data_IF_260902428655
#
_entry.id   IF_260902428655
#
_cell.length_a   1.000
_cell.length_b   1.000
_cell.length_c   1.000
_cell.angle_alpha   90.00
_cell.angle_beta   90.00
_cell.angle_gamma   90.00
#
_symmetry.space_group_name_H-M   'P 1'
#
loop_
_entity.id
_entity.type
_entity.pdbx_description
1 polymer ?
#
# COMPACT_ATOMS: atom_id res chain seq x y z
N UNK A 1 9.47 -21.82 9.26
CA UNK A 1 9.86 -20.45 7.88
C UNK A 1 8.61 -20.82 7.06
N UNK A 2 7.39 -20.41 7.56
CA UNK A 2 6.34 -20.61 7.28
C UNK A 2 5.50 -19.40 7.78
N UNK A 3 5.80 -18.13 8.14
CA UNK A 3 5.07 -16.84 7.98
C UNK A 3 4.82 -16.31 6.40
N UNK A 4 5.31 -16.97 5.63
CA UNK A 4 5.38 -16.18 3.92
C UNK A 4 3.70 -16.69 3.39
N UNK A 5 3.48 -17.73 4.08
CA UNK A 5 2.03 -18.25 3.40
C UNK A 5 1.08 -17.28 3.94
N UNK A 6 1.33 -16.97 5.00
CA UNK A 6 0.22 -16.34 5.80
C UNK A 6 -0.55 -14.86 5.75
N UNK A 7 0.90 -14.59 5.20
CA UNK A 7 0.54 -13.15 4.21
C UNK A 7 -0.08 -13.17 3.52
N UNK A 8 -0.53 -14.27 2.63
CA UNK A 8 -0.94 -14.68 1.02
C UNK A 8 -2.10 -15.02 1.40
N UNK A 9 -2.67 -14.98 2.89
CA UNK A 9 -4.23 -14.61 3.56
C UNK A 9 -4.98 -13.45 3.69
N UNK A 10 -4.07 -12.37 3.70
CA UNK A 10 -4.80 -10.96 3.36
C UNK A 10 -5.09 -10.51 1.85
N UNK A 11 -4.55 -11.30 0.92
CA UNK A 11 -4.83 -11.69 -0.64
C UNK A 11 -5.83 -10.94 -1.41
N UNK A 12 -6.82 -11.19 -0.20
CA UNK A 12 -8.50 -10.71 -0.60
C UNK A 12 -8.59 -9.96 0.03
N UNK A 13 -9.24 -8.21 -0.27
CA UNK A 13 -10.03 -7.55 0.34
C UNK A 13 -11.12 -7.38 -0.77
N UNK A 14 -12.16 -8.28 -1.32
CA UNK A 14 -12.21 -9.41 -1.65
C UNK A 14 -12.08 -9.77 -3.24
N UNK A 15 -11.67 -8.92 -4.15
CA UNK A 15 -11.70 -9.19 -5.26
C UNK A 15 -10.71 -8.28 -6.27
N UNK A 16 -9.69 -7.73 -5.33
CA UNK A 16 -8.53 -7.08 -6.68
C UNK A 16 -8.49 -7.54 -7.90
N UNK A 17 -8.46 -7.33 -8.55
CA UNK A 17 -8.00 -8.74 -10.32
C UNK A 17 -6.80 -7.30 -10.71
N UNK A 18 -6.53 -6.28 -10.19
CA UNK A 18 -5.28 -5.18 -10.81
C UNK A 18 -4.48 -4.56 -10.09
N UNK A 19 -3.33 -4.77 -9.68
CA UNK A 19 -2.36 -4.17 -9.00
C UNK A 19 -2.03 -2.73 -10.04
N UNK A 20 -1.57 -1.88 -10.12
CA UNK A 20 -0.63 -1.01 -10.54
C UNK A 20 0.55 -0.02 -9.66
N UNK A 21 1.90 -0.60 -10.36
CA UNK A 21 3.15 -0.52 -9.56
C UNK A 21 3.78 0.49 -10.18
N UNK A 22 4.03 1.92 -9.66
CA UNK A 22 4.93 2.48 -10.43
C UNK A 22 6.02 3.29 -9.82
N UNK A 23 6.94 2.92 -10.47
CA UNK A 23 8.68 3.58 -9.75
C UNK A 23 8.68 4.90 -10.45
N UNK A 24 8.52 6.17 -9.38
CA UNK A 24 8.44 7.85 -10.43
C UNK A 24 10.03 8.20 -10.23
N UNK A 25 10.45 8.90 -11.01
CA UNK A 25 11.54 9.61 -11.04
C UNK A 25 12.37 10.66 -9.67
N UNK A 26 11.41 10.85 -8.72
CA UNK A 26 11.90 11.23 -7.54
C UNK A 26 12.43 10.08 -6.50
N UNK A 27 12.81 8.42 -7.16
CA UNK A 27 12.63 7.70 -6.33
C UNK A 27 11.63 7.11 -5.63
N UNK A 28 10.34 8.00 -5.30
CA UNK A 28 9.05 7.03 -4.96
C UNK A 28 8.87 6.19 -5.53
N UNK A 29 7.24 5.59 -4.80
CA UNK A 29 6.63 4.64 -5.39
C UNK A 29 5.44 4.27 -5.19
N UNK A 30 4.43 4.29 -6.03
CA UNK A 30 3.07 4.05 -5.89
C UNK A 30 2.57 2.43 -6.38
N UNK A 31 1.74 2.57 -4.79
CA UNK A 31 1.00 1.29 -5.17
C UNK A 31 -0.35 1.48 -5.36
N UNK A 32 -1.38 1.11 -6.55
CA UNK A 32 -2.63 0.53 -6.45
C UNK A 32 -3.01 -0.40 -6.30
N UNK A 33 -4.32 -1.09 -5.89
CA UNK A 33 -5.30 -2.23 -6.50
C UNK A 33 -6.86 -1.89 -6.42
N UNK A 34 -7.34 -2.33 -7.37
CA UNK A 34 -8.86 -2.25 -7.70
C UNK A 34 -9.70 -3.15 -6.61
N UNK A 35 -9.16 -3.53 -5.54
CA UNK A 35 -9.56 -3.90 -4.38
C UNK A 35 -10.81 -3.10 -3.76
N UNK A 36 -12.15 -3.39 -2.10
CA UNK A 36 -12.85 -2.86 -1.99
C UNK A 36 -12.52 -1.73 -1.33
N UNK A 37 -11.07 -1.37 -1.50
CA UNK A 37 -10.70 -0.36 -0.49
C UNK A 37 -10.73 -0.42 0.79
N UNK A 38 -9.65 -0.21 2.05
CA UNK A 38 -9.54 0.05 2.89
C UNK A 38 -10.58 0.25 3.94
N UNK A 39 -11.41 0.06 5.08
CA UNK A 39 -12.37 -0.38 5.77
C UNK A 39 -12.36 1.57 6.32
N UNK A 40 -12.83 2.22 5.91
CA UNK A 40 -12.86 4.47 6.50
C UNK A 40 -13.57 4.32 7.91
N UNK A 41 -13.84 3.14 8.83
CA UNK A 41 -14.90 3.31 9.29
C UNK A 41 -13.73 3.70 10.98
N UNK A 42 -14.08 3.97 12.33
CA UNK A 42 -13.50 3.77 13.34
C UNK A 42 -13.03 2.66 13.96
N UNK A 43 -12.16 2.94 14.92
CA UNK A 43 -12.39 1.27 14.99
C UNK A 43 -13.18 0.86 16.55
N UNK A 44 -13.58 -0.39 16.26
CA UNK A 44 -14.69 -0.38 17.32
C UNK A 44 -13.72 -1.18 19.24
N UNK A 45 -11.94 -0.81 18.82
CA UNK A 45 -11.44 -0.62 19.80
C UNK A 45 -10.63 0.06 20.58
N UNK A 46 -10.36 0.81 19.38
CA UNK A 46 -9.62 2.85 19.55
C UNK A 46 -10.37 3.30 18.49
N UNK A 47 -11.24 3.78 19.10
CA UNK A 47 -12.45 4.81 18.44
C UNK A 47 -11.93 5.96 17.95
N UNK A 48 -11.13 6.35 18.53
CA UNK A 48 -10.24 8.08 17.62
C UNK A 48 -9.98 7.83 16.40
N UNK A 49 -8.92 6.16 16.42
CA UNK A 49 -8.41 5.82 14.96
C UNK A 49 -9.45 5.34 13.93
N UNK A 50 -9.10 5.63 12.69
CA UNK A 50 -9.54 4.58 11.63
C UNK A 50 -9.42 3.14 11.79
N UNK A 51 -9.62 2.34 11.00
CA UNK A 51 -9.51 1.30 10.64
C UNK A 51 -8.49 0.98 9.90
N UNK A 52 -8.20 1.98 8.84
CA UNK A 52 -7.11 2.09 8.16
C UNK A 52 -6.07 2.43 8.15
N UNK A 53 -5.67 3.77 9.34
CA UNK A 53 -4.84 4.07 10.22
C UNK A 53 -4.60 2.91 11.52
N UNK A 54 -5.92 2.00 11.76
CA UNK A 54 -4.90 1.19 12.72
C UNK A 54 -4.26 -0.25 11.76
N UNK A 55 -4.50 -0.29 10.62
CA UNK A 55 -4.27 -1.61 9.82
C UNK A 55 -2.32 -0.48 9.34
N UNK A 56 -2.11 0.50 8.92
CA UNK A 56 -0.89 1.24 9.10
C UNK A 56 0.25 1.18 9.72
N UNK A 57 -0.72 1.50 11.24
CA UNK A 57 -0.01 1.77 12.75
C UNK A 57 0.60 0.51 13.69
N UNK A 58 -0.47 -0.54 13.25
CA UNK A 58 -0.07 -1.61 14.14
C UNK A 58 0.98 -2.60 13.52
N UNK A 59 2.09 -2.45 14.59
CA UNK A 59 3.53 -3.03 14.74
C UNK A 59 3.49 -4.16 15.68
N UNK A 60 2.26 -4.50 16.25
CA UNK A 60 2.17 -5.41 17.41
C UNK A 60 1.39 -6.29 17.24
N UNK A 61 1.15 -6.94 15.86
CA UNK A 61 0.70 -8.62 15.58
C UNK A 61 1.77 -9.56 15.10
N UNK A 62 1.59 -10.86 15.25
CA UNK A 62 2.58 -11.95 14.73
C UNK A 62 2.32 -11.90 13.23
N UNK A 63 1.72 -11.64 12.72
CA UNK A 63 1.41 -10.70 11.16
C UNK A 63 1.43 -9.45 10.96
N UNK A 64 2.88 -8.70 10.47
CA UNK A 64 3.09 -7.54 9.76
C UNK A 64 2.58 -7.35 8.48
N UNK A 65 1.45 -6.49 8.16
CA UNK A 65 0.97 -6.57 7.21
C UNK A 65 2.17 -5.91 6.19
N UNK A 66 1.92 -5.80 5.02
CA UNK A 66 3.18 -5.36 3.53
C UNK A 66 2.41 -3.33 4.02
N UNK A 67 1.76 -3.29 4.46
CA UNK A 67 1.22 -1.88 4.04
C UNK A 67 2.27 -1.28 5.31
N UNK A 68 1.97 -1.76 6.61
CA UNK A 68 2.55 -1.38 7.92
C UNK A 68 4.05 -1.19 7.90
N UNK A 69 4.22 -2.09 7.23
CA UNK A 69 6.00 -2.40 6.67
C UNK A 69 6.28 -1.50 5.74
N UNK A 70 5.66 -1.16 4.87
CA UNK A 70 6.10 0.27 3.92
C UNK A 70 6.16 1.26 4.49
N UNK A 71 4.68 1.73 5.92
CA UNK A 71 4.40 2.61 6.48
C UNK A 71 5.67 3.10 7.69
N UNK A 72 6.76 1.98 8.13
CA UNK A 72 7.34 2.30 8.79
C UNK A 72 8.74 2.64 8.49
N UNK A 73 9.00 1.88 7.04
CA UNK A 73 10.14 2.21 6.34
C UNK A 73 10.09 3.39 5.45
N UNK A 74 9.22 4.05 5.25
CA UNK A 74 9.30 5.13 4.64
C UNK A 74 9.44 6.20 5.11
N UNK A 75 9.98 7.44 4.88
CA UNK A 75 10.48 8.54 5.55
C UNK A 75 8.67 9.40 5.20
N UNK A 76 7.88 9.43 4.16
CA UNK A 76 7.07 9.84 3.71
C UNK A 76 6.03 8.87 3.48
N UNK A 77 4.31 8.40 3.56
CA UNK A 77 3.54 7.53 3.23
C UNK A 77 2.06 8.34 2.49
N UNK A 78 1.81 8.71 1.62
CA UNK A 78 0.25 9.09 1.54
C UNK A 78 -0.60 8.16 0.56
N UNK A 79 -1.46 7.68 1.34
CA UNK A 79 -2.68 6.75 1.55
C UNK A 79 -3.88 8.03 0.68
N UNK A 80 -4.36 7.21 -0.19
CA UNK A 80 -5.61 7.10 -0.91
C UNK A 80 -6.67 5.80 -1.08
N UNK A 81 -7.86 6.08 -0.17
CA UNK A 81 -9.14 5.53 -0.41
C UNK A 81 -10.18 5.33 -1.05
N UNK A 82 -10.36 4.87 -2.25
CA UNK A 82 -11.71 4.60 -3.06
C UNK A 82 -12.83 3.62 -2.41
N UNK A 83 -13.95 4.67 -1.52
CA UNK A 83 -14.94 3.33 -1.35
C UNK A 83 -15.97 3.98 -1.06
N UNK A 84 -17.04 3.31 -1.38
CA UNK A 84 -18.64 3.85 -1.44
C UNK A 84 -18.77 5.12 -2.09
N UNK A 85 -18.12 5.38 -3.05
CA UNK A 85 -18.05 6.34 -3.89
C UNK A 85 -17.80 8.01 -4.02
N UNK A 86 -16.61 7.20 -2.67
CA UNK A 86 -15.99 8.61 -1.85
C UNK A 86 -14.10 8.35 -2.08
N UNK A 87 -13.48 9.53 -2.28
CA UNK A 87 -11.78 9.33 -2.05
C UNK A 87 -11.95 9.88 -0.85
N UNK A 88 -10.55 8.88 0.36
CA UNK A 88 -10.37 9.58 1.37
C UNK A 88 -9.05 9.46 1.59
N UNK A 89 -8.30 10.23 2.85
CA UNK A 89 -7.05 10.15 2.51
C UNK A 89 -6.57 10.79 3.75
N UNK A 90 -5.26 10.30 3.83
CA UNK A 90 -4.86 9.94 5.47
C UNK A 90 -3.04 10.40 4.71
N UNK A 91 -1.84 10.90 5.81
CA UNK A 91 -0.80 10.77 5.18
C UNK A 91 -0.01 10.53 6.56
N UNK A 92 1.63 10.03 6.17
CA UNK A 92 2.18 9.63 7.50
C UNK A 92 3.65 10.21 6.77
N UNK A 93 4.47 10.19 8.27
CA UNK A 93 5.27 10.42 8.26
C UNK A 93 6.39 9.58 9.35
N UNK A 94 7.42 8.66 9.03
CA UNK A 94 8.46 7.96 9.47
C UNK A 94 7.17 6.95 10.42
N UNK A 95 6.36 6.17 9.33
CA UNK A 95 5.32 5.43 10.21
C UNK A 95 3.94 5.95 11.01
N UNK A 96 3.88 6.80 11.50
CA UNK A 96 3.08 8.09 12.05
C UNK A 96 2.37 8.75 11.76
N UNK A 97 0.89 8.91 11.46
CA UNK A 97 0.04 9.84 11.15
C UNK A 97 0.12 11.30 11.26
N UNK A 98 -0.16 11.76 10.05
CA UNK A 98 0.63 13.42 10.33
C UNK A 98 -1.02 14.31 10.33
N UNK A 99 -2.43 13.41 9.64
CA UNK A 99 -3.33 13.91 9.96
C UNK A 99 -4.67 12.77 10.41
N UNK A 100 -5.69 13.01 10.60
CA UNK A 100 -6.91 11.91 10.24
C UNK A 100 -7.22 11.55 9.32
N UNK A 101 -7.52 10.59 9.09
CA UNK A 101 -8.10 10.07 8.02
C UNK A 101 -9.97 10.62 7.36
N UNK A 102 -9.31 11.86 6.40
CA UNK A 102 -10.56 12.67 5.66
C UNK A 102 -10.83 12.41 4.43
N UNK A 103 -12.54 12.99 4.33
CA UNK A 103 -12.87 12.68 3.00
C UNK A 103 -12.26 13.81 1.83
N UNK A 104 -11.55 13.52 0.97
CA UNK A 104 -11.07 14.33 -0.41
C UNK A 104 -11.56 14.59 -1.34
N UNK A 105 -13.06 13.71 -1.24
CA UNK A 105 -13.61 14.25 -3.01
C UNK A 105 -14.79 12.88 -3.10
N UNK A 106 -15.18 12.65 -3.94
CA UNK A 106 -15.66 11.78 -4.76
C UNK A 106 -15.02 11.25 -6.20
N UNK A 107 -15.57 9.46 -5.79
CA UNK A 107 -15.11 8.83 -7.56
C UNK A 107 -16.21 7.80 -7.65
N UNK A 108 -15.82 7.21 -8.68
CA UNK A 108 -16.97 6.10 -8.94
C UNK A 108 -15.56 5.00 -9.18
N UNK A 109 -14.05 5.01 -9.12
CA UNK A 109 -13.04 4.51 -8.57
C UNK A 109 -13.85 3.50 -7.08
N UNK A 110 -12.70 1.81 -7.38
CA UNK A 110 -12.70 1.63 -5.95
C UNK A 110 -11.24 1.28 -5.69
N UNK A 111 -10.19 1.19 -4.32
CA UNK A 111 -9.45 0.63 -4.50
C UNK A 111 -8.31 1.62 -3.24
N UNK A 112 -7.38 0.75 -2.99
CA UNK A 112 -6.31 1.62 -2.46
C UNK A 112 -5.23 1.66 -3.28
N UNK A 113 -5.20 2.95 -2.88
CA UNK A 113 -3.23 3.63 -3.50
C UNK A 113 -2.59 3.57 -1.89
N UNK A 114 -1.27 3.68 -1.71
CA UNK A 114 -0.38 4.07 -1.47
C UNK A 114 0.80 4.95 -2.04
N UNK A 115 1.27 5.85 -1.55
CA UNK A 115 2.61 6.58 -2.47
C UNK A 115 3.45 6.30 -1.45
N UNK A 116 4.66 6.27 -1.57
CA UNK A 116 5.70 6.50 -0.58
C UNK A 116 7.23 6.85 -0.85
N UNK A 117 8.22 6.64 -0.04
CA UNK A 117 8.78 7.56 0.03
C UNK A 117 10.23 6.15 0.90
N UNK A 118 11.00 5.57 0.51
CA UNK A 118 11.72 5.05 1.51
C UNK A 118 12.48 6.00 2.29
N UNK A 119 12.85 5.40 3.82
CA UNK A 119 13.74 6.43 4.39
C UNK A 119 15.18 5.98 4.63
N UNK A 120 15.87 7.23 3.94
CA UNK A 120 17.56 7.24 3.88
C UNK A 120 18.30 6.78 4.89
N UNK A 121 17.56 7.26 6.24
CA UNK A 121 18.37 6.72 7.47
C UNK A 121 18.10 5.30 7.65
N UNK A 122 17.22 4.53 7.38
CA UNK A 122 16.38 2.96 7.27
C UNK A 122 18.18 2.36 6.16
N UNK A 123 17.69 2.58 5.03
CA UNK A 123 18.32 2.45 3.74
C UNK A 123 19.71 3.08 3.00
N UNK A 124 20.63 2.07 2.90
CA UNK A 124 22.13 2.76 2.39
C UNK A 124 21.54 3.02 0.35
N UNK A 125 20.60 2.63 -0.09
CA UNK A 125 20.21 2.57 -1.09
C UNK A 125 18.48 2.69 -0.86
N UNK A 126 18.12 3.42 -1.63
CA UNK A 126 16.25 3.83 -1.68
C UNK A 126 16.01 3.67 -2.92
N UNK A 127 16.62 3.47 -4.34
CA UNK A 127 16.36 2.73 -5.37
C UNK A 127 16.06 1.31 -5.83
N UNK A 128 14.74 0.97 -5.93
CA UNK A 128 14.10 0.04 -6.84
C UNK A 128 15.03 -0.89 -7.76
N UNK A 129 15.34 -1.74 -8.08
CA UNK A 129 16.38 -2.09 -9.02
C UNK A 129 14.74 -2.98 -9.94
N UNK A 130 14.41 -2.73 -11.28
CA UNK A 130 13.17 -2.70 -12.09
C UNK A 130 13.30 -4.75 -12.31
N UNK A 131 14.33 -5.12 -12.91
CA UNK A 131 14.13 -6.41 -13.45
C UNK A 131 14.42 -7.75 -12.21
N UNK A 132 14.77 -7.19 -11.15
CA UNK A 132 13.95 -8.07 -9.26
C UNK A 132 13.01 -7.67 -9.22
N UNK A 133 12.48 -6.37 -8.97
CA UNK A 133 10.92 -5.98 -9.02
C UNK A 133 10.25 -6.87 -9.68
N UNK A 134 10.30 -7.10 -11.46
CA UNK A 134 9.62 -7.43 -12.47
C UNK A 134 9.82 -8.86 -11.91
N UNK A 135 10.74 -9.47 -11.09
CA UNK A 135 11.04 -10.94 -11.33
C UNK A 135 9.98 -11.13 -10.17
N UNK A 136 9.94 -10.53 -9.05
CA UNK A 136 9.42 -10.61 -7.76
C UNK A 136 7.90 -10.73 -8.35
N UNK A 137 7.41 -9.50 -8.89
CA UNK A 137 5.97 -9.02 -9.06
C UNK A 137 5.69 -10.05 -10.25
N UNK A 138 6.19 -11.19 -10.93
CA UNK A 138 5.70 -11.88 -12.09
C UNK A 138 5.15 -13.48 -11.26
N UNK A 139 6.33 -13.76 -10.32
CA UNK A 139 6.29 -14.94 -9.31
C UNK A 139 5.16 -14.61 -8.19
N UNK A 140 4.76 -13.30 -7.76
CA UNK A 140 3.38 -13.24 -7.36
C UNK A 140 2.41 -13.65 -7.92
N UNK A 141 2.09 -12.80 -9.15
CA UNK A 141 1.17 -13.13 -10.22
C UNK A 141 0.74 -14.55 -10.40
N UNK A 142 2.29 -15.27 -10.63
CA UNK A 142 1.77 -17.15 -10.80
C UNK A 142 1.26 -17.44 -10.32
N UNK A 143 1.25 -17.15 -8.53
CA UNK A 143 0.13 -17.61 -7.61
C UNK A 143 -1.24 -17.85 -7.54
N UNK A 144 -1.64 -16.49 -8.21
CA UNK A 144 -3.06 -16.04 -8.13
C UNK A 144 -3.57 -16.04 -9.27
N UNK A 145 -3.93 -16.93 -9.95
CA UNK A 145 -4.65 -16.86 -11.87
C UNK A 145 -5.46 -15.93 -12.13
N UNK A 146 -6.20 -14.96 -11.48
CA UNK A 146 -6.97 -13.44 -11.62
C UNK A 146 -5.79 -12.66 -11.69
N UNK A 147 -4.98 -12.53 -11.00
CA UNK A 147 -3.84 -11.36 -10.70
C UNK A 147 -3.44 -10.84 -11.07
N UNK A 148 -3.86 -9.45 -12.12
CA UNK A 148 -2.62 -8.91 -13.43
C UNK A 148 -2.13 -7.61 -12.39
N UNK A 149 -0.71 -7.79 -12.62
CA UNK A 149 0.13 -7.00 -11.85
C UNK A 149 0.42 -5.93 -13.37
N UNK A 150 0.59 -4.58 -13.45
CA UNK A 150 1.09 -3.70 -13.80
C UNK A 150 2.35 -2.79 -13.36
N UNK A 151 3.72 -3.11 -13.91
CA UNK A 151 4.77 -2.58 -13.89
C UNK A 151 5.39 -1.07 -14.13
N UNK A 152 5.26 -0.21 -13.85
CA UNK A 152 5.52 0.99 -14.98
C UNK A 152 7.09 1.48 -13.98
N UNK A 153 7.59 2.38 -14.88
CA UNK A 153 9.01 2.96 -14.12
C UNK A 153 9.21 4.14 -15.57
N UNK A 154 8.95 5.34 -14.77
CA UNK A 154 9.06 6.82 -15.00
C UNK A 154 10.40 7.30 -14.87
N UNK A 155 11.22 6.61 -14.83
CA UNK A 155 12.71 6.75 -14.56
C UNK A 155 13.53 6.95 -15.58
N UNK A 156 13.13 5.92 -16.28
CA UNK A 156 13.29 5.41 -18.24
C UNK A 156 12.48 6.06 -19.04
N UNK A 157 12.82 7.55 -19.81
CA UNK A 157 12.43 8.09 -20.79
C UNK A 157 12.84 7.00 -21.78
N UNK A 158 11.91 6.32 -22.76
CA UNK A 158 11.61 6.28 -24.11
C UNK A 158 11.00 7.03 -25.25
#
# INVERSE_FOLDING_TARGET
MDGVALHLEEQAQIAAVRVEVVLHSDGSVTVFNDGRGLPVDRDGIEPHKSRAEKILTSLYAPAMNGLAIANALSQQLNLKIFRDGNVWQQEYRAGNPTNELMRAGTSSRHGTQIHFLLDPGIFSTTEFDFDSLSRDLRTLASKHANLTIKLTDERTTD
#
